data_IF_487945307738
#
_entry.id   IF_487945307738
#
_cell.length_a   1.000
_cell.length_b   1.000
_cell.length_c   1.000
_cell.angle_alpha   90.00
_cell.angle_beta   90.00
_cell.angle_gamma   90.00
#
_symmetry.space_group_name_H-M   'P 1'
#
loop_
_entity.id
_entity.type
_entity.pdbx_description
1 polymer ?
#
# COMPACT_ATOMS: atom_id res chain seq x y z
N UNK A 1 -11.63 53.15 8.13
CA UNK A 1 -12.72 54.42 7.63
C UNK A 1 -13.89 54.52 8.40
N UNK A 2 -14.70 54.57 9.58
CA UNK A 2 -15.16 54.35 10.48
C UNK A 2 -17.11 54.80 9.86
N UNK A 3 -17.65 54.19 9.76
CA UNK A 3 -18.64 53.89 9.77
C UNK A 3 -19.61 54.74 9.77
N UNK A 4 -19.00 55.05 11.05
CA UNK A 4 -19.97 56.96 11.68
C UNK A 4 -19.82 57.91 10.69
N UNK A 5 -19.24 58.03 9.68
CA UNK A 5 -18.51 59.45 9.39
C UNK A 5 -19.31 59.38 8.09
N UNK A 6 -19.38 58.14 7.29
CA UNK A 6 -20.65 58.52 6.22
C UNK A 6 -21.98 59.09 6.46
N UNK A 7 -22.31 59.08 8.06
CA UNK A 7 -24.16 58.68 7.90
C UNK A 7 -24.10 59.77 8.41
N UNK A 8 -23.06 61.28 8.66
CA UNK A 8 -23.46 62.08 9.53
C UNK A 8 -23.43 63.41 8.24
N UNK A 9 -22.72 63.20 6.71
CA UNK A 9 -22.83 64.24 6.22
C UNK A 9 -23.58 64.74 4.97
N UNK A 10 -24.15 64.32 5.11
CA UNK A 10 -25.59 64.75 4.33
C UNK A 10 -27.01 64.92 4.68
N UNK A 11 -27.25 64.93 6.49
CA UNK A 11 -28.51 65.21 6.78
C UNK A 11 -28.89 66.90 6.60
N UNK A 12 -28.23 67.70 6.45
CA UNK A 12 -28.67 69.09 6.21
C UNK A 12 -29.28 69.44 4.92
N UNK A 13 -30.18 68.87 4.65
CA UNK A 13 -30.09 69.04 2.94
C UNK A 13 -31.75 69.44 2.53
N UNK A 14 -31.94 67.83 3.39
CA UNK A 14 -33.88 68.12 3.44
C UNK A 14 -34.50 68.63 4.53
N UNK A 15 -35.96 69.35 3.36
CA UNK A 15 -36.84 69.88 4.40
C UNK A 15 -37.82 68.79 5.05
N UNK A 16 -38.40 69.13 5.76
CA UNK A 16 -39.19 68.34 7.30
C UNK A 16 -39.79 67.27 7.23
N UNK A 17 -40.17 66.87 6.11
CA UNK A 17 -40.95 65.81 5.71
C UNK A 17 -40.39 64.80 5.20
N UNK A 18 -38.80 64.89 4.34
CA UNK A 18 -38.21 63.80 4.53
C UNK A 18 -37.78 63.09 5.60
N UNK A 19 -37.10 64.05 6.29
CA UNK A 19 -36.74 63.62 7.11
C UNK A 19 -37.01 62.58 8.37
N UNK A 20 -38.66 62.85 8.03
CA UNK A 20 -39.00 62.29 8.93
C UNK A 20 -38.84 60.68 8.60
N UNK A 21 -38.83 60.53 6.93
CA UNK A 21 -39.55 58.94 6.55
C UNK A 21 -37.71 58.26 6.68
N UNK A 22 -37.24 59.01 6.68
CA UNK A 22 -35.48 59.03 6.47
C UNK A 22 -35.02 58.23 8.01
N UNK A 23 -35.77 58.84 9.10
CA UNK A 23 -35.51 58.22 10.36
C UNK A 23 -36.31 57.04 11.03
N UNK A 24 -37.66 56.88 10.03
CA UNK A 24 -38.40 55.68 10.08
C UNK A 24 -37.79 54.79 9.13
N UNK A 25 -37.16 54.82 7.89
CA UNK A 25 -36.30 53.97 7.42
C UNK A 25 -35.50 53.30 7.99
N UNK A 26 -34.40 54.53 8.69
CA UNK A 26 -33.10 53.51 9.78
C UNK A 26 -33.64 52.86 10.57
N UNK A 27 -34.46 53.26 11.52
CA UNK A 27 -35.28 52.53 12.72
C UNK A 27 -35.96 51.07 12.38
N UNK A 28 -36.52 50.90 11.20
CA UNK A 28 -36.95 49.66 10.02
C UNK A 28 -35.57 48.65 9.55
N UNK A 29 -34.28 49.85 9.46
CA UNK A 29 -33.48 49.02 9.16
C UNK A 29 -32.61 48.35 10.06
N UNK A 30 -32.91 49.06 11.19
CA UNK A 30 -31.59 49.34 12.96
C UNK A 30 -32.53 48.05 13.15
N UNK A 31 -33.84 47.47 13.32
CA UNK A 31 -34.77 46.47 13.67
C UNK A 31 -34.65 45.30 12.70
N UNK A 32 -34.69 45.59 11.27
CA UNK A 32 -34.73 44.45 10.73
C UNK A 32 -32.98 43.56 10.76
N UNK A 33 -31.93 44.53 11.20
CA UNK A 33 -30.38 44.18 11.61
C UNK A 33 -30.53 43.49 12.84
N UNK A 34 -30.89 44.09 13.74
CA UNK A 34 -30.89 43.48 14.77
C UNK A 34 -32.17 41.86 15.02
N UNK A 35 -33.03 41.81 14.40
CA UNK A 35 -33.90 40.63 14.03
C UNK A 35 -32.76 39.62 13.25
N UNK A 36 -31.95 40.44 12.29
CA UNK A 36 -30.98 39.37 11.30
C UNK A 36 -30.01 38.67 12.27
N UNK A 37 -29.37 39.67 13.09
CA UNK A 37 -28.55 38.88 14.00
C UNK A 37 -28.88 38.62 15.03
N UNK A 38 -30.19 38.27 15.73
CA UNK A 38 -30.73 37.57 16.63
C UNK A 38 -30.85 36.18 16.00
N UNK A 39 -31.05 36.11 14.84
CA UNK A 39 -31.94 34.62 13.88
C UNK A 39 -29.88 34.01 14.14
N UNK A 40 -28.76 34.71 13.84
CA UNK A 40 -27.41 33.65 13.56
C UNK A 40 -27.24 32.52 14.54
N UNK A 41 -27.86 32.66 15.82
CA UNK A 41 -27.16 31.95 16.43
C UNK A 41 -28.05 30.37 16.66
N UNK A 42 -29.39 30.70 16.10
CA UNK A 42 -30.10 29.37 15.48
C UNK A 42 -29.67 28.64 14.61
N UNK A 43 -29.10 29.35 13.95
CA UNK A 43 -28.34 27.72 12.41
C UNK A 43 -27.15 27.37 13.38
N UNK A 44 -26.76 27.38 14.55
CA UNK A 44 -25.04 27.10 15.00
C UNK A 44 -25.85 25.40 16.23
N UNK A 45 -26.50 25.51 16.45
CA UNK A 45 -27.50 24.20 16.87
C UNK A 45 -27.27 23.07 16.51
N UNK A 46 -27.00 22.88 15.40
CA UNK A 46 -27.20 20.99 14.95
C UNK A 46 -26.06 20.08 14.10
N UNK A 47 -24.52 21.15 15.37
CA UNK A 47 -23.27 20.45 14.96
C UNK A 47 -22.72 19.71 15.94
N UNK A 48 -23.94 19.06 16.80
CA UNK A 48 -23.20 18.48 17.76
C UNK A 48 -23.25 16.87 17.76
N UNK A 49 -22.71 16.23 16.63
CA UNK A 49 -22.70 14.79 16.01
C UNK A 49 -21.86 14.53 17.44
N UNK A 50 -22.31 13.24 18.25
CA UNK A 50 -22.04 12.07 19.04
C UNK A 50 -20.18 12.09 18.27
N UNK A 51 -19.40 12.13 19.45
CA UNK A 51 -17.66 11.50 19.06
C UNK A 51 -17.62 9.96 19.56
N UNK A 52 -17.09 9.15 18.25
CA UNK A 52 -16.93 8.20 18.44
C UNK A 52 -15.40 7.69 19.78
N UNK A 53 -14.69 7.46 19.85
CA UNK A 53 -13.33 6.64 20.36
C UNK A 53 -13.10 5.65 19.42
N UNK A 54 -11.90 5.74 18.17
CA UNK A 54 -11.98 4.26 17.84
C UNK A 54 -10.70 4.48 18.98
N UNK A 55 -10.28 3.03 18.67
CA UNK A 55 -8.77 2.43 19.88
C UNK A 55 -8.40 1.53 18.52
N UNK A 56 -7.16 1.33 17.85
CA UNK A 56 -6.26 0.57 17.09
C UNK A 56 -4.80 -0.56 18.34
N UNK A 57 -5.03 -1.62 18.34
CA UNK A 57 -3.56 -2.08 18.53
C UNK A 57 -3.13 -2.55 17.55
N UNK A 58 -1.48 -2.33 17.32
CA UNK A 58 -1.08 -1.54 18.58
C UNK A 58 -1.15 -0.22 18.54
N UNK A 59 -0.56 0.33 19.09
CA UNK A 59 -0.62 2.01 19.81
C UNK A 59 -0.15 3.02 18.70
N UNK A 60 1.05 2.23 18.17
CA UNK A 60 1.96 3.12 16.75
C UNK A 60 0.74 2.69 15.23
N UNK A 61 -0.49 2.09 15.11
CA UNK A 61 -1.00 2.03 13.93
C UNK A 61 -2.02 3.11 13.48
N UNK A 62 -1.47 3.52 12.56
CA UNK A 62 -2.05 4.79 11.64
C UNK A 62 -3.27 4.67 11.21
N UNK A 63 -3.98 5.79 11.72
CA UNK A 63 -5.54 5.59 11.78
C UNK A 63 -5.85 6.59 10.30
N UNK A 64 -6.77 5.71 9.19
CA UNK A 64 -7.17 7.03 8.27
C UNK A 64 -9.06 6.43 8.23
N UNK A 65 -9.31 7.81 8.08
CA UNK A 65 -11.10 7.82 8.38
C UNK A 65 -11.18 8.45 6.89
N UNK A 66 -11.77 7.71 5.92
CA UNK A 66 -12.22 7.99 4.58
C UNK A 66 -11.31 8.49 3.92
N UNK A 67 -10.06 7.98 4.19
CA UNK A 67 -9.00 8.09 2.98
C UNK A 67 -8.16 9.04 3.82
N UNK A 68 -8.62 10.01 4.58
CA UNK A 68 -7.49 10.78 5.30
C UNK A 68 -6.92 10.60 6.43
N UNK A 69 -5.58 11.00 7.03
CA UNK A 69 -4.92 10.50 8.19
C UNK A 69 -5.32 11.14 9.18
N UNK A 70 -5.61 10.69 10.21
CA UNK A 70 -6.51 11.17 12.06
C UNK A 70 -5.36 10.99 12.83
N UNK A 71 -4.46 10.27 13.01
CA UNK A 71 -3.78 10.21 14.15
C UNK A 71 -3.36 8.30 14.35
N UNK A 72 -2.56 8.64 14.91
CA UNK A 72 -2.20 6.84 15.57
C UNK A 72 -3.10 6.38 16.79
N UNK A 73 -2.71 4.85 16.80
CA UNK A 73 -3.30 4.34 17.81
C UNK A 73 -4.99 4.29 18.51
N UNK A 74 -4.89 6.16 18.75
CA UNK A 74 -6.15 6.01 19.14
C UNK A 74 -6.93 7.65 18.71
N UNK A 75 -7.62 7.37 18.21
CA UNK A 75 -8.77 8.50 17.24
C UNK A 75 -10.10 8.95 18.38
N UNK A 76 -10.28 10.16 17.87
CA UNK A 76 -11.51 11.06 17.99
C UNK A 76 -12.18 11.53 16.85
N UNK A 77 -13.67 10.76 16.83
CA UNK A 77 -14.11 11.11 15.43
C UNK A 77 -15.53 11.53 15.17
N UNK A 78 -16.52 12.39 14.65
CA UNK A 78 -18.02 12.61 14.30
C UNK A 78 -18.54 11.25 14.25
N UNK A 79 -19.60 10.66 15.11
CA UNK A 79 -20.19 9.76 14.20
C UNK A 79 -21.30 10.30 12.94
N UNK A 80 -21.42 9.18 12.24
CA UNK A 80 -21.82 9.49 10.88
C UNK A 80 -23.44 9.38 10.79
N UNK A 81 -24.21 9.86 10.56
CA UNK A 81 -25.58 10.14 10.71
C UNK A 81 -26.08 9.10 10.53
N UNK A 82 -27.14 8.29 10.89
CA UNK A 82 -28.29 7.52 10.47
C UNK A 82 -28.16 7.22 9.25
N UNK A 83 -28.11 6.15 8.32
CA UNK A 83 -27.90 5.81 7.06
C UNK A 83 -26.55 6.44 6.49
N UNK A 84 -25.66 6.80 7.10
CA UNK A 84 -24.34 6.63 6.60
C UNK A 84 -22.86 5.87 7.17
N UNK A 85 -22.25 5.62 6.99
CA UNK A 85 -21.08 5.22 7.46
C UNK A 85 -19.46 5.91 7.32
N UNK A 86 -18.77 6.12 8.52
CA UNK A 86 -17.42 6.37 7.95
C UNK A 86 -16.49 4.78 7.36
N UNK A 87 -15.64 5.26 6.44
CA UNK A 87 -14.40 4.32 6.48
C UNK A 87 -13.20 4.50 7.16
N UNK A 88 -12.74 3.49 8.31
CA UNK A 88 -11.62 3.23 8.78
C UNK A 88 -10.63 2.33 8.33
N UNK A 89 -9.25 2.74 7.84
CA UNK A 89 -8.41 2.16 7.66
C UNK A 89 -7.30 2.12 8.65
N UNK A 90 -6.71 1.02 8.82
CA UNK A 90 -5.84 1.30 9.88
C UNK A 90 -4.65 0.03 9.53
N UNK A 91 -3.22 0.91 9.73
CA UNK A 91 -2.16 0.31 9.44
C UNK A 91 -0.94 0.13 10.26
N UNK A 92 0.02 -1.03 10.30
CA UNK A 92 0.75 -0.81 11.41
C UNK A 92 2.11 -1.67 10.48
N UNK A 93 3.44 -1.79 10.58
CA UNK A 93 4.44 -2.42 10.00
C UNK A 93 4.08 -3.66 10.96
N UNK A 94 3.82 -4.57 10.20
CA UNK A 94 4.24 -6.19 10.67
C UNK A 94 3.20 -6.64 11.41
N UNK A 95 1.41 -6.15 10.60
CA UNK A 95 0.46 -6.15 10.72
C UNK A 95 0.01 -6.32 9.45
N UNK A 96 -1.32 -6.60 9.12
CA UNK A 96 -2.63 -6.66 8.44
C UNK A 96 -3.25 -5.64 8.49
N UNK A 97 -3.38 -4.94 7.23
CA UNK A 97 -4.02 -3.55 7.23
C UNK A 97 -5.85 -4.35 7.57
N UNK A 98 -6.43 -3.18 8.71
CA UNK A 98 -7.66 -3.84 8.53
C UNK A 98 -8.42 -2.70 8.32
N UNK A 99 -9.33 -3.08 7.46
CA UNK A 99 -10.89 -1.74 6.91
C UNK A 99 -11.92 -2.25 7.08
N UNK A 100 -12.66 -1.71 7.47
CA UNK A 100 -14.26 -1.39 8.45
C UNK A 100 -14.49 -0.26 8.15
N UNK A 101 -16.10 -0.38 8.72
CA UNK A 101 -16.88 0.45 8.25
C UNK A 101 -17.97 0.60 9.48
N UNK A 102 -17.94 2.08 10.05
CA UNK A 102 -18.46 2.46 11.27
C UNK A 102 -20.24 3.00 11.12
N UNK A 103 -21.13 2.46 10.66
CA UNK A 103 -22.25 3.13 10.60
C UNK A 103 -23.02 4.17 11.58
N UNK A 104 -23.76 4.73 10.89
CA UNK A 104 -24.45 5.45 11.76
C UNK A 104 -25.20 5.25 12.93
N UNK A 105 -25.55 3.71 12.60
CA UNK A 105 -26.33 3.46 13.87
C UNK A 105 -25.76 3.03 14.81
N UNK A 106 -24.31 2.41 15.18
CA UNK A 106 -23.55 2.16 15.80
C UNK A 106 -23.74 2.97 17.17
N UNK A 107 -24.14 2.50 18.10
CA UNK A 107 -24.18 3.50 19.29
C UNK A 107 -22.94 3.44 20.06
N UNK A 108 -22.01 2.61 20.30
CA UNK A 108 -21.22 2.77 20.93
C UNK A 108 -20.26 3.65 20.96
N UNK A 109 -19.49 4.32 22.02
CA UNK A 109 -19.00 5.46 22.68
C UNK A 109 -17.12 5.32 21.80
N UNK A 110 -16.92 4.24 22.29
CA UNK A 110 -15.82 4.13 22.42
C UNK A 110 -15.56 2.54 20.79
N UNK A 111 -14.93 1.79 20.22
CA UNK A 111 -14.73 1.02 19.36
C UNK A 111 -13.29 0.61 19.65
N UNK A 112 -12.82 -0.56 19.65
CA UNK A 112 -11.70 -1.40 19.80
C UNK A 112 -11.44 -2.40 18.72
N UNK A 113 -10.19 -2.05 18.35
CA UNK A 113 -10.03 -2.95 17.09
C UNK A 113 -8.74 -3.55 17.47
N UNK A 114 -8.26 -4.54 17.49
CA UNK A 114 -6.68 -5.33 17.45
C UNK A 114 -6.44 -5.64 15.65
N UNK A 115 -5.07 -5.54 15.28
CA UNK A 115 -4.65 -5.53 14.51
C UNK A 115 -3.69 -7.04 14.66
N UNK A 116 -4.04 -7.73 13.31
CA UNK A 116 -3.66 -9.75 13.30
C UNK A 116 -1.85 -9.26 12.96
N UNK A 117 -1.03 -10.00 13.81
CA UNK A 117 0.03 -9.66 12.69
C UNK A 117 0.36 -10.19 11.80
N UNK A 118 1.42 -9.77 10.77
CA UNK A 118 1.62 -9.84 9.56
C UNK A 118 2.44 -10.94 9.63
N UNK A 119 2.24 -12.22 9.47
CA UNK A 119 3.51 -13.01 9.92
C UNK A 119 4.53 -13.70 7.99
N UNK A 120 3.96 -12.92 7.19
CA UNK A 120 4.31 -12.67 5.79
C UNK A 120 6.31 -13.30 6.19
N UNK A 121 6.62 -11.93 6.59
CA UNK A 121 8.40 -11.78 7.05
C UNK A 121 8.83 -12.70 7.85
N UNK A 122 8.02 -13.67 8.41
CA UNK A 122 8.46 -15.13 8.66
C UNK A 122 9.09 -16.19 7.86
N UNK A 123 8.48 -16.19 6.78
CA UNK A 123 8.83 -17.60 5.65
C UNK A 123 9.29 -16.41 4.21
N UNK A 124 8.99 -15.04 4.18
CA UNK A 124 9.69 -14.69 3.06
C UNK A 124 10.81 -13.50 3.55
N UNK A 125 11.72 -13.04 2.59
CA UNK A 125 12.30 -12.16 2.75
C UNK A 125 11.95 -11.02 1.81
N UNK A 126 11.94 -10.19 1.93
CA UNK A 126 11.87 -8.86 1.11
C UNK A 126 13.11 -8.52 0.27
N UNK A 127 13.29 -8.47 -1.03
CA UNK A 127 14.12 -8.36 -1.88
C UNK A 127 14.36 -7.14 -2.94
N UNK A 128 15.65 -6.80 -3.38
CA UNK A 128 15.01 -6.04 -4.68
C UNK A 128 15.51 -7.35 -5.76
N UNK A 129 15.69 -8.35 -5.99
CA UNK A 129 15.64 -9.56 -7.00
C UNK A 129 14.16 -10.11 -6.71
N UNK A 130 13.26 -10.18 -6.03
CA UNK A 130 12.13 -10.68 -6.41
C UNK A 130 11.62 -10.21 -7.59
N UNK A 131 11.32 -11.48 -8.53
CA UNK A 131 10.72 -11.34 -9.58
C UNK A 131 11.49 -10.65 -10.77
N UNK A 132 13.09 -10.09 -10.50
CA UNK A 132 13.78 -9.46 -11.43
C UNK A 132 15.13 -11.03 -11.74
N UNK A 133 15.09 -10.41 -12.36
CA UNK A 133 16.62 -11.54 -13.32
C UNK A 133 18.18 -10.58 -12.71
N UNK A 134 18.81 -11.29 -12.01
CA UNK A 134 20.18 -11.03 -11.48
C UNK A 134 21.08 -11.83 -12.20
N UNK A 135 22.14 -11.70 -12.50
CA UNK A 135 23.23 -12.04 -13.15
C UNK A 135 24.18 -12.43 -12.70
N UNK A 136 24.76 -14.02 -13.32
CA UNK A 136 25.82 -14.87 -12.39
C UNK A 136 26.73 -15.12 -13.27
N UNK A 137 28.34 -14.55 -13.55
CA UNK A 137 29.17 -14.79 -14.65
C UNK A 137 29.99 -16.26 -13.88
N UNK A 138 30.12 -17.19 -15.50
CA UNK A 138 30.23 -18.26 -14.48
C UNK A 138 31.75 -18.05 -14.59
N UNK A 139 32.09 -18.78 -13.38
CA UNK A 139 33.61 -18.80 -13.69
C UNK A 139 34.20 -19.68 -14.41
N UNK A 140 35.36 -19.41 -15.05
CA UNK A 140 36.03 -19.64 -16.23
C UNK A 140 36.47 -21.29 -16.42
N UNK A 141 36.58 -21.99 -14.65
CA UNK A 141 36.43 -23.54 -15.09
C UNK A 141 35.87 -24.55 -15.67
N UNK A 142 34.52 -23.86 -15.47
CA UNK A 142 33.27 -24.58 -15.78
C UNK A 142 32.70 -24.58 -17.33
N UNK A 143 33.67 -23.92 -17.92
CA UNK A 143 33.35 -23.66 -19.83
C UNK A 143 34.67 -23.32 -20.57
N UNK A 144 34.62 -24.53 -21.27
CA UNK A 144 35.94 -24.49 -22.97
C UNK A 144 35.23 -23.07 -23.70
N UNK A 145 36.41 -22.42 -24.58
CA UNK A 145 36.12 -21.71 -26.02
C UNK A 145 37.16 -22.49 -26.63
N UNK A 146 36.97 -23.37 -27.99
CA UNK A 146 37.32 -23.77 -28.17
C UNK A 146 37.61 -22.28 -29.97
N UNK A 147 38.79 -23.44 -30.47
CA UNK A 147 39.57 -22.21 -31.33
C UNK A 147 38.62 -21.22 -32.67
N UNK A 148 37.34 -21.50 -32.90
CA UNK A 148 36.17 -20.80 -33.32
C UNK A 148 35.34 -19.86 -32.31
N UNK A 149 35.86 -20.06 -31.22
CA UNK A 149 35.21 -19.24 -30.42
C UNK A 149 33.89 -19.76 -29.91
N UNK A 150 33.74 -21.06 -30.04
CA UNK A 150 32.21 -21.57 -29.48
C UNK A 150 32.43 -22.32 -28.19
N UNK A 151 31.89 -21.45 -27.00
CA UNK A 151 31.70 -22.01 -25.89
C UNK A 151 31.02 -23.13 -25.78
N UNK A 152 31.67 -24.56 -24.72
CA UNK A 152 31.01 -25.50 -24.29
C UNK A 152 30.81 -25.05 -22.90
N UNK A 153 29.49 -25.39 -22.58
CA UNK A 153 28.32 -25.27 -21.38
C UNK A 153 28.70 -26.03 -20.39
N UNK A 154 28.85 -26.94 -20.82
CA UNK A 154 28.27 -28.51 -20.72
C UNK A 154 28.64 -28.92 -19.27
N UNK A 155 29.70 -28.64 -18.47
CA UNK A 155 30.25 -28.43 -17.16
C UNK A 155 28.46 -27.79 -16.43
N UNK A 156 29.10 -26.31 -16.71
CA UNK A 156 28.59 -25.42 -15.88
C UNK A 156 26.94 -25.39 -16.29
N UNK A 157 26.30 -26.08 -17.12
CA UNK A 157 25.15 -26.89 -16.94
C UNK A 157 24.48 -27.79 -16.44
N UNK A 158 25.41 -28.61 -16.35
CA UNK A 158 25.08 -29.93 -15.00
C UNK A 158 25.36 -29.21 -13.82
N UNK A 159 25.91 -28.15 -13.71
CA UNK A 159 26.33 -27.93 -11.93
C UNK A 159 25.22 -27.23 -11.69
N UNK A 160 24.46 -26.42 -12.66
CA UNK A 160 22.94 -25.68 -12.77
C UNK A 160 21.81 -26.25 -12.56
N UNK A 161 21.80 -27.48 -13.21
CA UNK A 161 20.85 -28.53 -12.79
C UNK A 161 20.80 -28.96 -11.24
N UNK A 162 21.98 -29.62 -10.88
CA UNK A 162 22.29 -29.93 -9.72
C UNK A 162 21.87 -28.59 -8.63
N UNK A 163 22.48 -27.36 -8.64
CA UNK A 163 21.56 -26.50 -7.89
C UNK A 163 20.08 -26.57 -7.91
N UNK A 164 19.71 -26.14 -9.03
CA UNK A 164 17.98 -25.99 -9.07
C UNK A 164 17.60 -27.71 -8.29
N UNK A 165 17.87 -28.91 -8.65
CA UNK A 165 17.63 -30.40 -8.02
C UNK A 165 17.44 -30.17 -6.37
N UNK A 166 18.61 -29.57 -6.16
CA UNK A 166 18.56 -29.31 -4.78
C UNK A 166 16.90 -28.57 -4.10
N UNK A 167 16.63 -27.99 -4.74
CA UNK A 167 15.42 -26.97 -4.17
C UNK A 167 13.53 -27.33 -4.91
N UNK A 168 14.12 -28.06 -6.19
CA UNK A 168 13.08 -28.14 -6.77
C UNK A 168 13.06 -29.92 -7.39
N UNK A 169 11.93 -30.87 -7.48
CA UNK A 169 11.79 -32.09 -7.14
C UNK A 169 12.17 -32.39 -8.77
N UNK A 170 11.86 -31.54 -9.85
CA UNK A 170 11.99 -31.85 -11.11
C UNK A 170 12.21 -30.47 -11.97
N UNK A 171 13.56 -30.19 -13.20
CA UNK A 171 13.37 -29.82 -14.18
C UNK A 171 11.76 -29.77 -14.91
N UNK A 172 11.55 -28.69 -15.11
CA UNK A 172 10.37 -28.39 -16.36
C UNK A 172 10.46 -28.71 -17.62
N UNK A 173 11.65 -27.49 -18.20
CA UNK A 173 12.20 -27.23 -19.23
C UNK A 173 13.55 -27.53 -18.76
N UNK A 174 14.38 -27.84 -20.13
CA UNK A 174 15.89 -27.99 -20.04
C UNK A 174 16.19 -27.72 -21.30
N UNK A 175 16.82 -26.65 -22.18
CA UNK A 175 17.53 -26.78 -23.84
C UNK A 175 18.68 -26.41 -23.77
N UNK A 176 19.83 -27.00 -23.42
CA UNK A 176 21.36 -26.53 -23.47
C UNK A 176 21.45 -25.65 -24.80
N UNK A 177 20.81 -25.54 -26.35
CA UNK A 177 21.04 -25.06 -27.30
C UNK A 177 21.06 -23.28 -27.08
N UNK A 178 19.36 -23.46 -26.52
CA UNK A 178 18.69 -21.93 -26.28
C UNK A 178 19.80 -21.24 -24.80
N UNK A 179 20.31 -22.34 -23.99
CA UNK A 179 21.07 -21.50 -22.87
C UNK A 179 19.70 -21.31 -21.97
N UNK A 180 18.63 -22.17 -22.03
CA UNK A 180 17.12 -22.10 -21.31
C UNK A 180 16.65 -23.00 -20.25
N UNK A 181 16.52 -22.68 -18.91
CA UNK A 181 15.80 -23.46 -17.73
C UNK A 181 15.21 -23.03 -17.48
N UNK A 182 14.28 -23.95 -17.14
CA UNK A 182 13.42 -23.56 -16.44
C UNK A 182 11.98 -24.49 -15.51
N UNK A 183 12.23 -24.44 -13.84
CA UNK A 183 11.43 -25.11 -12.67
C UNK A 183 9.91 -25.39 -13.45
N UNK A 184 9.12 -26.36 -12.80
CA UNK A 184 8.17 -25.97 -12.57
C UNK A 184 7.54 -25.27 -11.70
N UNK A 185 6.26 -24.94 -11.61
CA UNK A 185 5.71 -23.85 -10.44
C UNK A 185 5.59 -24.59 -8.88
N UNK A 186 6.54 -24.37 -7.86
CA UNK A 186 6.02 -25.09 -7.09
C UNK A 186 4.53 -24.08 -5.92
N UNK A 187 4.02 -25.01 -5.46
CA UNK A 187 2.93 -24.34 -5.08
C UNK A 187 2.97 -25.03 -3.19
N UNK A 188 2.97 -24.09 -2.33
CA UNK A 188 2.87 -23.94 -0.67
C UNK A 188 2.06 -23.08 0.11
N UNK A 189 1.80 -23.45 0.98
CA UNK A 189 0.20 -22.45 1.66
C UNK A 189 0.99 -22.27 2.81
N UNK A 190 1.21 -21.51 4.03
CA UNK A 190 1.15 -21.27 5.20
C UNK A 190 -0.28 -21.09 6.30
N UNK A 191 -0.84 -21.69 7.68
CA UNK A 191 -1.67 -21.66 7.89
C UNK A 191 -2.25 -20.46 8.57
N UNK A 192 -1.38 -19.52 8.72
CA UNK A 192 -1.47 -18.25 9.30
C UNK A 192 -1.59 -17.39 8.33
N UNK A 193 -1.55 -17.81 7.41
CA UNK A 193 -1.99 -16.72 5.38
C UNK A 193 -2.43 -16.89 4.89
N UNK A 194 -3.66 -16.09 4.86
CA UNK A 194 -4.76 -16.43 3.98
C UNK A 194 -4.48 -16.24 2.06
N UNK A 195 -3.30 -16.88 1.68
CA UNK A 195 -2.59 -17.08 0.44
C UNK A 195 -2.33 -18.19 0.46
N UNK A 196 -2.77 -18.74 -0.92
CA UNK A 196 -1.81 -19.66 -1.19
C UNK A 196 -0.67 -18.94 -2.58
N UNK A 197 0.49 -19.38 -2.45
CA UNK A 197 1.83 -18.90 -2.91
C UNK A 197 2.03 -20.18 -3.92
N UNK A 198 3.08 -19.32 -5.50
CA UNK A 198 3.46 -20.04 -5.67
C UNK A 198 5.10 -19.84 -6.22
N UNK A 199 6.13 -20.36 -6.59
CA UNK A 199 7.35 -20.07 -6.73
C UNK A 199 7.74 -21.17 -7.86
N UNK A 200 8.77 -20.04 -8.87
CA UNK A 200 9.70 -21.62 -9.82
C UNK A 200 10.87 -20.49 -10.21
N UNK A 201 11.60 -21.29 -10.74
CA UNK A 201 13.03 -20.17 -11.22
C UNK A 201 13.22 -20.43 -12.67
N UNK A 202 13.61 -19.19 -13.21
CA UNK A 202 13.98 -19.47 -14.54
C UNK A 202 15.31 -19.08 -14.78
N UNK A 203 16.40 -19.41 -15.89
CA UNK A 203 17.83 -19.34 -15.94
C UNK A 203 17.65 -19.05 -17.63
N UNK A 204 18.26 -18.01 -18.00
CA UNK A 204 18.44 -17.75 -19.31
C UNK A 204 20.15 -17.71 -19.13
N UNK A 205 20.78 -17.98 -20.58
CA UNK A 205 22.04 -17.68 -20.94
C UNK A 205 21.99 -16.08 -21.84
N UNK A 206 22.67 -15.91 -20.70
CA UNK A 206 22.83 -13.88 -21.38
C UNK A 206 24.10 -13.38 -22.11
N UNK A 207 25.12 -14.33 -22.17
CA UNK A 207 26.25 -13.80 -22.87
C UNK A 207 26.42 -14.00 -24.50
N UNK A 208 26.32 -12.81 -25.01
CA UNK A 208 27.06 -12.96 -26.63
C UNK A 208 28.44 -12.78 -26.56
N UNK A 209 29.29 -13.07 -25.79
CA UNK A 209 30.80 -12.94 -26.02
C UNK A 209 31.53 -13.75 -25.26
N UNK A 210 32.69 -13.55 -25.02
CA UNK A 210 34.16 -14.59 -24.61
C UNK A 210 33.59 -15.18 -23.31
N UNK A 211 33.11 -14.85 -22.18
CA UNK A 211 32.56 -15.00 -20.77
C UNK A 211 31.08 -15.62 -20.68
N UNK A 212 30.89 -16.38 -20.34
CA UNK A 212 29.80 -17.14 -20.19
C UNK A 212 29.16 -16.42 -19.09
N UNK A 213 27.85 -16.18 -19.04
CA UNK A 213 26.80 -15.50 -17.98
C UNK A 213 25.56 -16.55 -18.28
N UNK A 214 25.18 -16.49 -17.06
CA UNK A 214 23.54 -16.50 -16.51
C UNK A 214 22.64 -15.87 -16.42
N UNK A 215 21.50 -15.62 -16.60
CA UNK A 215 20.56 -14.23 -16.14
C UNK A 215 19.45 -15.47 -15.30
N UNK A 216 19.03 -15.46 -13.85
CA UNK A 216 18.43 -16.49 -13.15
C UNK A 216 17.32 -15.22 -12.58
N UNK A 217 16.13 -15.86 -12.56
CA UNK A 217 15.04 -14.67 -11.95
C UNK A 217 14.30 -16.08 -11.22
N UNK A 218 13.84 -15.99 -10.02
CA UNK A 218 13.10 -16.13 -8.64
C UNK A 218 11.67 -15.70 -8.63
N UNK A 219 10.71 -16.20 -9.39
CA UNK A 219 9.31 -16.01 -9.57
C UNK A 219 8.99 -16.07 -8.43
N UNK A 220 7.73 -15.49 -7.56
CA UNK A 220 7.08 -15.51 -6.53
C UNK A 220 5.88 -14.77 -6.86
N UNK A 221 4.51 -15.55 -6.93
CA UNK A 221 3.33 -15.55 -6.83
C UNK A 221 2.46 -15.88 -6.13
N UNK A 222 1.36 -14.77 -5.60
CA UNK A 222 0.56 -15.43 -4.70
C UNK A 222 -1.09 -15.02 -5.28
N UNK A 223 -2.02 -15.91 -4.63
CA UNK A 223 -3.59 -15.51 -5.01
C UNK A 223 -4.16 -15.78 -3.60
N UNK A 224 -4.93 -15.42 -3.45
CA UNK A 224 -6.68 -16.24 -1.95
C UNK A 224 -6.54 -16.87 -2.23
N UNK A 225 -6.90 -18.06 -1.09
CA UNK A 225 -7.65 -19.40 -1.11
C UNK A 225 -8.82 -19.15 -1.95
N UNK A 226 -8.59 -20.28 -2.99
CA UNK A 226 -9.61 -20.55 -4.22
C UNK A 226 -9.79 -19.72 -5.18
N UNK A 227 -9.02 -18.52 -5.40
CA UNK A 227 -8.82 -17.95 -6.16
C UNK A 227 -7.93 -18.58 -7.20
N UNK A 228 -8.72 -17.51 -8.74
CA UNK A 228 -7.81 -17.84 -10.05
C UNK A 228 -6.41 -16.90 -10.34
N UNK A 229 -6.69 -15.92 -9.69
CA UNK A 229 -5.53 -14.83 -10.48
C UNK A 229 -4.57 -14.47 -9.29
N UNK A 230 -3.12 -14.30 -10.08
CA UNK A 230 -1.83 -14.84 -9.62
C UNK A 230 -1.16 -13.37 -9.53
N UNK A 231 -1.03 -12.65 -8.01
CA UNK A 231 -0.45 -11.29 -8.28
C UNK A 231 1.34 -11.75 -7.75
N UNK A 232 2.12 -11.17 -8.92
CA UNK A 232 3.27 -10.75 -8.27
C UNK A 232 3.82 -10.00 -6.69
N UNK A 233 4.65 -10.58 -6.35
CA UNK A 233 5.30 -10.18 -4.85
C UNK A 233 6.91 -10.15 -4.88
N UNK A 234 7.25 -8.94 -4.15
CA UNK A 234 8.92 -8.83 -4.77
C UNK A 234 9.69 -9.72 -3.14
N UNK A 235 9.15 -10.46 -2.94
CA UNK A 235 9.54 -11.65 -1.70
C UNK A 235 10.42 -12.92 -2.51
N UNK A 236 11.20 -13.55 -1.70
CA UNK A 236 11.84 -14.72 -2.13
C UNK A 236 11.46 -15.57 -0.65
N UNK A 237 11.21 -16.60 -0.77
CA UNK A 237 11.28 -17.60 0.68
C UNK A 237 11.97 -18.11 0.40
N UNK A 238 12.36 -17.72 2.01
CA UNK A 238 13.67 -17.82 2.69
C UNK A 238 14.13 -19.33 2.64
N UNK A 239 13.40 -20.55 2.26
CA UNK A 239 13.82 -21.45 2.13
C UNK A 239 14.91 -21.91 0.36
N UNK A 240 14.51 -20.92 -0.46
CA UNK A 240 15.20 -20.52 -1.92
C UNK A 240 16.17 -19.65 -2.07
N UNK A 241 16.66 -18.76 -0.46
CA UNK A 241 17.86 -17.46 -0.06
C UNK A 241 18.73 -18.40 -0.33
N UNK A 242 19.11 -19.83 0.47
CA UNK A 242 20.62 -20.53 -0.17
C UNK A 242 21.00 -20.83 -1.14
N UNK A 243 19.74 -21.04 -2.55
CA UNK A 243 20.28 -21.12 -4.05
C UNK A 243 21.14 -20.40 -4.16
N UNK A 244 20.14 -19.09 -4.19
CA UNK A 244 21.42 -17.47 -4.67
C UNK A 244 22.71 -17.62 -3.96
N UNK A 245 23.19 -17.69 -3.09
CA UNK A 245 24.31 -18.07 -2.59
C UNK A 245 24.83 -18.94 -3.25
N UNK A 246 24.72 -20.20 -3.61
CA UNK A 246 24.92 -21.38 -4.43
C UNK A 246 25.02 -21.12 -5.60
N UNK A 247 24.21 -20.50 -6.37
CA UNK A 247 24.39 -19.97 -7.48
C UNK A 247 26.08 -18.98 -7.65
N UNK A 248 26.27 -18.17 -6.63
CA UNK A 248 27.15 -17.23 -6.69
C UNK A 248 28.49 -17.63 -6.00
N UNK A 249 28.09 -18.75 -5.07
CA UNK A 249 29.51 -19.27 -4.74
C UNK A 249 30.18 -20.30 -5.34
N UNK A 250 29.33 -21.46 -5.94
CA UNK A 250 29.60 -22.84 -6.62
C UNK A 250 29.67 -22.53 -8.59
N UNK A 251 28.81 -21.89 -8.80
CA UNK A 251 29.00 -21.52 -10.73
C UNK A 251 29.70 -20.18 -10.76
N UNK A 252 29.62 -19.10 -9.80
CA UNK A 252 29.84 -18.06 -10.08
C UNK A 252 31.64 -17.04 -9.99
N UNK A 253 32.28 -15.88 -10.61
CA UNK A 253 33.70 -15.90 -9.86
C UNK A 253 33.58 -15.37 -8.74
#
# INVERSE_FOLDING_TARGET
>A
MNLHTFFTFNFNRFKGDEKHYLLQMEKRLLKALIIAIAMLPMFSFSLFGRDVKIVVEPENARIHIDGQYYGDGTVKVKAPKKGDFISVRAECQGYKPLNVKIYGTDKRKAISYKLQKDNTLEYFNETALGNKFFTVNVNSRYYDVNENGKVDTEVAWKLMHQILLNYFEEIQTSDIVSGFIQTPWKLFSFDDLDHVFRTRVTVKQSSLGEALSYQIKISLEYTEVGGSYWKECNFISKDLEPMISEFQSRLGQ
#
